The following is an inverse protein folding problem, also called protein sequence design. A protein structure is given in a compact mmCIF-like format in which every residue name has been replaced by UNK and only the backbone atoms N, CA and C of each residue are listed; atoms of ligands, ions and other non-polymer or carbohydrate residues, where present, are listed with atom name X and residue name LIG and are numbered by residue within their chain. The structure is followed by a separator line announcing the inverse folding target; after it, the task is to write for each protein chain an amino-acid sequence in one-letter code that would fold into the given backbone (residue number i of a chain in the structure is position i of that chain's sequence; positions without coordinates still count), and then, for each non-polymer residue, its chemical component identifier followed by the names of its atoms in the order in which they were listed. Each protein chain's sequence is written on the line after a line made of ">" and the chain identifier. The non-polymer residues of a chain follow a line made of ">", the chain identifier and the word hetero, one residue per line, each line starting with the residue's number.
data_IF_021572696022
#
_entry.id   IF_021572696022
#
_cell.length_a   1.000
_cell.length_b   1.000
_cell.length_c   1.000
_cell.angle_alpha   90.00
_cell.angle_beta   90.00
_cell.angle_gamma   90.00
#
_symmetry.space_group_name_H-M   'P 1'
#
loop_
_entity.id
_entity.type
_entity.pdbx_description
1 polymer ?
#
# COMPACT_ATOMS: atom_id res chain seq x y z
N UNK A 1 25.81 -6.68 -0.59
CA UNK A 1 24.79 -5.06 0.23
C UNK A 1 24.15 -4.13 -1.36
N UNK A 2 23.84 -3.91 -1.81
CA UNK A 2 23.19 -2.40 -2.32
C UNK A 2 23.21 -1.81 -1.81
N UNK A 3 24.21 -0.77 -1.78
CA UNK A 3 24.12 0.60 -0.99
C UNK A 3 23.66 1.50 -1.74
N UNK A 4 21.84 1.22 -1.68
CA UNK A 4 21.04 2.55 -2.46
C UNK A 4 21.29 3.83 -1.43
N UNK A 5 21.06 4.95 -1.81
CA UNK A 5 20.76 6.32 -0.81
C UNK A 5 19.48 6.29 -0.04
N UNK A 6 19.66 6.84 0.66
CA UNK A 6 18.83 6.40 1.83
C UNK A 6 17.25 7.62 1.16
N UNK A 7 17.71 8.71 0.26
CA UNK A 7 16.33 9.38 -0.51
C UNK A 7 16.37 8.40 -1.66
N UNK A 8 16.75 7.54 -2.32
CA UNK A 8 15.98 6.57 -3.26
C UNK A 8 15.30 5.79 -2.27
N UNK A 9 15.96 5.57 -1.64
CA UNK A 9 14.73 4.42 -0.36
C UNK A 9 13.76 5.40 -0.01
N UNK A 10 13.54 6.22 0.20
CA UNK A 10 12.28 7.04 0.42
C UNK A 10 11.64 7.19 -0.65
N UNK A 11 11.89 7.49 -1.79
CA UNK A 11 11.68 7.56 -3.08
C UNK A 11 10.58 6.40 -3.77
N UNK A 12 11.28 5.22 -3.39
CA UNK A 12 10.91 3.90 -3.70
C UNK A 12 9.89 3.25 -2.73
N UNK A 13 10.00 4.30 -1.76
CA UNK A 13 8.61 3.81 -0.36
C UNK A 13 7.75 4.09 -0.38
N UNK A 14 7.53 5.57 -1.12
CA UNK A 14 6.57 6.07 -1.17
C UNK A 14 6.09 5.71 -2.63
N UNK A 15 6.85 5.62 -3.52
CA UNK A 15 6.35 4.66 -4.93
C UNK A 15 5.34 3.23 -4.19
N UNK A 16 6.10 2.87 -3.75
CA UNK A 16 5.63 1.28 -2.85
C UNK A 16 4.12 1.53 -2.14
N UNK A 17 3.71 2.62 -1.55
CA UNK A 17 2.59 2.95 -0.46
C UNK A 17 1.49 2.73 -1.44
N UNK A 18 1.61 3.91 -2.89
CA UNK A 18 0.69 3.93 -3.86
C UNK A 18 0.25 2.69 -4.30
N UNK A 19 1.43 2.11 -4.45
CA UNK A 19 1.36 0.60 -5.47
C UNK A 19 0.59 -0.08 -4.81
N UNK A 20 0.87 -0.20 -3.35
CA UNK A 20 0.14 -1.40 -2.24
C UNK A 20 -0.88 -0.98 -2.11
N UNK A 21 -1.52 0.02 -1.83
CA UNK A 21 -2.71 0.83 -1.50
C UNK A 21 -3.64 0.09 -2.88
N UNK A 22 -3.06 0.56 -3.66
CA UNK A 22 -3.99 0.54 -5.10
C UNK A 22 -4.36 -1.10 -5.55
N UNK A 23 -3.29 -1.58 -5.45
CA UNK A 23 -3.53 -3.17 -5.79
C UNK A 23 -4.21 -3.93 -4.55
N UNK A 24 -4.33 -3.95 -3.51
CA UNK A 24 -5.20 -4.32 -2.22
C UNK A 24 -6.60 -3.89 -2.11
N UNK A 25 -6.42 -2.54 -2.61
CA UNK A 25 -8.26 -2.21 -2.65
C UNK A 25 -8.57 -2.81 -4.01
N UNK A 26 -7.94 -2.85 -5.28
CA UNK A 26 -8.30 -3.59 -6.30
C UNK A 26 -8.96 -4.99 -6.43
N UNK A 27 -8.07 -5.88 -5.40
CA UNK A 27 -8.13 -7.30 -5.04
C UNK A 27 -9.22 -7.19 -4.07
N UNK A 28 -9.39 -6.30 -2.97
CA UNK A 28 -10.67 -5.99 -2.74
C UNK A 28 -12.24 -6.14 -3.03
N UNK A 29 -11.69 -4.74 -4.25
CA UNK A 29 -12.86 -4.62 -4.96
C UNK A 29 -13.64 -6.09 -5.98
N UNK A 30 -12.79 -7.01 -6.43
CA UNK A 30 -12.66 -7.74 -6.88
C UNK A 30 -13.71 -9.20 -6.31
N UNK A 31 -13.16 -9.52 -4.95
CA UNK A 31 -13.19 -10.16 -4.21
C UNK A 31 -14.98 -9.91 -3.74
N UNK A 32 -15.30 -8.24 -3.45
CA UNK A 32 -16.52 -7.58 -3.00
C UNK A 32 -17.43 -7.85 -4.17
N UNK A 33 -16.79 -7.98 -5.43
CA UNK A 33 -17.88 -8.15 -6.74
C UNK A 33 -18.26 -9.27 -6.95
N UNK A 34 -17.61 -10.45 -6.97
CA UNK A 34 -18.05 -11.94 -6.76
C UNK A 34 -19.10 -11.85 -5.49
N UNK A 35 -18.66 -11.39 -4.52
CA UNK A 35 -19.46 -12.11 -3.15
C UNK A 35 -20.80 -11.23 -3.05
N UNK A 36 -20.90 -10.51 -3.86
CA UNK A 36 -22.30 -9.28 -3.97
C UNK A 36 -22.80 -9.35 -4.99
N UNK A 37 -23.25 -10.32 -5.95
CA UNK A 37 -24.04 -10.56 -6.92
C UNK A 37 -23.30 -9.30 -8.00
N UNK A 38 -21.65 -8.95 -8.41
CA UNK A 38 -21.32 -8.13 -9.64
C UNK A 38 -21.33 -6.50 -8.96
N UNK A 39 -21.73 -6.36 -7.88
CA UNK A 39 -22.11 -4.82 -7.33
C UNK A 39 -20.68 -4.66 -7.14
N UNK A 40 -19.86 -3.56 -7.34
CA UNK A 40 -18.75 -2.92 -6.98
C UNK A 40 -19.04 -2.45 -5.31
N UNK A 41 -17.87 -1.93 -4.27
CA UNK A 41 -17.55 -0.93 -3.81
C UNK A 41 -18.10 0.70 -4.08
N UNK A 42 -18.54 1.11 -3.26
CA UNK A 42 -18.93 2.29 -3.61
C UNK A 42 -17.84 3.56 -3.00
N UNK A 43 -17.56 4.66 -3.41
CA UNK A 43 -16.73 5.51 -3.25
C UNK A 43 -15.81 5.72 -1.67
N UNK A 44 -16.93 6.02 -0.63
CA UNK A 44 -16.49 5.93 0.61
C UNK A 44 -15.70 4.65 1.08
N UNK A 45 -16.25 3.30 0.44
CA UNK A 45 -15.58 2.14 0.94
C UNK A 45 -14.18 1.81 -0.17
N UNK A 46 -14.18 2.48 -0.98
CA UNK A 46 -12.85 2.68 -1.42
C UNK A 46 -11.88 3.52 -1.54
N UNK A 47 -12.32 4.54 -0.93
CA UNK A 47 -11.23 5.42 -0.09
C UNK A 47 -10.97 5.01 1.13
N UNK A 48 -11.77 4.41 2.22
CA UNK A 48 -11.18 3.36 3.39
C UNK A 48 -10.24 2.41 3.19
N UNK A 49 -10.91 1.59 2.22
CA UNK A 49 -9.61 0.41 1.73
C UNK A 49 -8.23 1.12 1.59
N UNK A 50 -8.40 2.17 0.47
CA UNK A 50 -7.12 2.84 -0.10
C UNK A 50 -6.52 3.49 1.24
N UNK A 51 -6.64 4.26 2.04
CA UNK A 51 -6.61 4.86 3.49
C UNK A 51 -6.01 3.65 3.88
N UNK A 52 -6.76 2.59 4.46
CA UNK A 52 -6.02 1.38 5.35
C UNK A 52 -4.76 0.83 5.14
N UNK A 53 -4.85 0.09 3.54
CA UNK A 53 -3.80 -0.32 3.02
C UNK A 53 -2.41 0.61 3.32
N UNK A 54 -2.96 2.14 2.39
CA UNK A 54 -2.00 2.88 2.45
C UNK A 54 -1.16 3.19 4.16
N UNK A 55 -2.19 3.34 5.19
CA UNK A 55 -1.19 3.28 6.53
C UNK A 55 -0.66 2.01 6.88
N UNK A 56 -1.26 1.08 6.49
CA UNK A 56 -0.35 -0.23 6.47
C UNK A 56 0.93 -0.19 5.85
N UNK A 57 0.99 0.07 4.64
CA UNK A 57 2.21 0.34 3.59
C UNK A 57 3.14 1.27 4.23
N UNK A 58 3.00 2.41 4.88
CA UNK A 58 3.61 3.39 5.24
C UNK A 58 4.59 2.89 6.69
N UNK A 59 3.76 2.03 7.45
CA UNK A 59 4.02 1.55 8.57
C UNK A 59 5.15 0.55 8.09
N UNK A 60 5.11 -0.21 7.55
CA UNK A 60 6.50 -1.30 7.06
C UNK A 60 7.35 -0.26 6.12
N UNK A 61 6.92 0.21 5.06
CA UNK A 61 8.49 1.67 4.36
C UNK A 61 9.14 1.83 6.11
N UNK A 62 8.51 2.20 6.83
CA UNK A 62 9.21 3.50 7.78
C UNK A 62 9.80 2.08 8.45
N UNK A 63 9.54 0.79 9.11
CA UNK A 63 10.03 -0.01 9.69
C UNK A 63 11.48 -0.61 8.43
N UNK A 64 11.75 -0.72 7.15
CA UNK A 64 12.51 -1.21 6.32
C UNK A 64 13.44 -0.36 5.66
N UNK A 65 13.19 0.87 6.12
CA UNK A 65 14.37 1.89 5.90
C UNK A 65 14.78 1.77 7.58
N UNK A 66 13.71 2.12 8.87
CA UNK A 66 14.78 2.28 10.12
C UNK A 66 15.85 0.37 9.96
N UNK A 67 15.50 -0.60 9.59
CA UNK A 67 15.94 -1.59 9.74
C UNK A 67 17.06 -1.82 8.64
N UNK A 68 17.31 -0.98 7.66
CA UNK A 68 18.30 -1.00 6.45
C UNK A 68 19.33 0.03 6.89
N UNK A 69 18.91 1.60 7.50
CA UNK A 69 19.62 2.42 7.15
C UNK A 69 20.14 2.96 8.96
N UNK A 70 19.34 2.47 10.12
CA UNK A 70 19.44 2.91 11.32
C UNK A 70 19.76 1.60 12.36
N UNK A 71 19.85 0.41 11.76
CA UNK A 71 20.14 -0.28 12.49
C UNK A 71 21.17 -1.27 12.80
#
# INVERSE_FOLDING_TARGET
>A
MINISIYVAIILGLLFILIYATFWTFLYQLNYKRMNRGKSLNKTQIKMNMFGHGAIALVLVIIAIYLSYFK
#
